data_IF_462618490476
#
_entry.id   IF_462618490476
#
_cell.length_a   1.000
_cell.length_b   1.000
_cell.length_c   1.000
_cell.angle_alpha   90.00
_cell.angle_beta   90.00
_cell.angle_gamma   90.00
#
_symmetry.space_group_name_H-M   'P 1'
#
loop_
_entity.id
_entity.type
_entity.pdbx_description
1 polymer ?
#
# COMPACT_ATOMS: atom_id res chain seq x y z
N UNK A 1 2.99 -4.77 7.07
CA UNK A 1 4.11 -4.48 6.34
C UNK A 1 4.06 -5.59 5.22
N UNK A 2 4.50 -4.54 4.63
CA UNK A 2 4.50 -5.23 2.75
C UNK A 2 5.71 -4.93 2.37
N UNK A 3 6.56 -6.00 1.36
CA UNK A 3 7.77 -5.47 0.37
C UNK A 3 7.22 -5.68 -1.08
N UNK A 4 7.86 -4.15 -1.62
CA UNK A 4 6.92 -4.40 -3.17
C UNK A 4 8.14 -5.13 -3.77
N UNK A 5 7.57 -5.71 -4.75
CA UNK A 5 8.09 -6.72 -5.46
C UNK A 5 7.94 -6.28 -6.86
N UNK A 6 7.15 -5.75 -7.40
CA UNK A 6 7.04 -5.23 -9.20
C UNK A 6 6.47 -4.25 -9.03
N UNK A 7 6.57 -3.17 -9.98
CA UNK A 7 5.84 -2.09 -10.16
C UNK A 7 5.60 -2.18 -11.81
N UNK A 8 4.39 -1.65 -11.45
CA UNK A 8 3.57 -1.91 -12.86
C UNK A 8 2.33 -0.41 -13.52
N UNK A 9 2.55 -0.09 -14.36
CA UNK A 9 1.53 0.96 -14.76
C UNK A 9 0.36 0.76 -14.76
N UNK A 10 -0.43 1.59 -14.15
CA UNK A 10 -1.78 1.48 -13.68
C UNK A 10 -2.98 2.57 -14.17
N UNK A 11 -3.52 2.50 -15.28
CA UNK A 11 -3.60 3.69 -16.05
C UNK A 11 -2.71 4.54 -16.45
N UNK A 12 -3.29 6.22 -16.94
CA UNK A 12 -1.95 7.01 -17.63
C UNK A 12 -0.79 7.57 -16.60
N UNK A 13 -1.42 7.69 -15.58
CA UNK A 13 -0.39 8.58 -14.76
C UNK A 13 -0.48 7.60 -13.34
N UNK A 14 -1.07 6.48 -12.97
CA UNK A 14 -1.18 5.57 -11.88
C UNK A 14 0.00 4.64 -11.57
N UNK A 15 0.43 4.00 -10.98
CA UNK A 15 1.09 2.51 -10.54
C UNK A 15 0.82 1.61 -9.68
N UNK A 16 0.86 0.59 -9.83
CA UNK A 16 0.21 -0.31 -9.01
C UNK A 16 1.17 -0.82 -8.54
N UNK A 17 1.86 -1.29 -6.90
CA UNK A 17 3.07 -2.01 -7.04
C UNK A 17 2.10 -3.19 -6.62
N UNK A 18 3.39 -4.51 -6.98
CA UNK A 18 3.08 -5.66 -6.73
C UNK A 18 3.99 -5.84 -5.20
N UNK A 19 2.58 -6.27 -4.26
CA UNK A 19 3.01 -6.67 -2.55
C UNK A 19 3.37 -7.67 -2.79
N UNK A 20 4.01 -7.68 -1.54
CA UNK A 20 4.25 -9.22 -0.64
C UNK A 20 4.10 -8.82 0.63
N UNK A 21 2.57 -9.46 1.31
CA UNK A 21 2.25 -8.68 2.70
C UNK A 21 3.35 -9.59 3.46
N UNK A 22 4.08 -9.21 4.29
CA UNK A 22 5.05 -9.92 5.15
C UNK A 22 4.60 -9.63 6.77
N UNK A 23 3.49 -9.14 6.64
CA UNK A 23 3.71 -9.04 8.16
C UNK A 23 1.62 -8.13 8.41
N UNK A 24 1.36 -8.34 9.02
CA UNK A 24 -0.61 -8.00 9.71
C UNK A 24 -1.00 -8.35 8.54
N UNK A 25 -2.22 -6.94 8.15
CA UNK A 25 -2.90 -6.54 7.60
C UNK A 25 -3.26 -5.45 6.53
N UNK A 26 -3.22 -5.93 5.32
CA UNK A 26 -3.48 -4.51 4.41
C UNK A 26 -5.10 -4.15 4.21
N UNK A 27 -5.51 -3.01 4.46
CA UNK A 27 -7.01 -2.53 4.23
C UNK A 27 -6.64 -1.75 3.04
N UNK A 28 -7.83 -1.84 2.43
CA UNK A 28 -8.54 -0.49 1.44
C UNK A 28 -8.50 0.76 2.07
N UNK A 29 -7.82 2.05 1.90
CA UNK A 29 -8.41 3.06 2.66
C UNK A 29 -7.53 3.20 3.87
N UNK A 30 -7.11 2.74 4.07
CA UNK A 30 -5.54 2.58 5.65
C UNK A 30 -4.65 3.65 4.61
N UNK A 31 -3.97 4.44 6.36
CA UNK A 31 -2.48 4.99 5.98
C UNK A 31 -1.51 4.12 5.36
N UNK A 32 -0.32 4.57 4.26
CA UNK A 32 0.59 4.37 3.83
C UNK A 32 1.93 4.59 4.19
N UNK A 33 2.88 4.02 4.70
CA UNK A 33 3.99 4.92 4.83
C UNK A 33 5.12 3.58 4.05
N UNK A 34 5.61 4.81 2.45
CA UNK A 34 6.43 4.44 1.44
C UNK A 34 7.60 4.53 2.44
N UNK A 35 8.86 3.26 2.60
CA UNK A 35 10.36 3.49 2.74
C UNK A 35 10.89 2.52 1.89
N UNK A 36 12.35 3.48 1.80
CA UNK A 36 13.34 3.07 0.66
C UNK A 36 14.95 2.67 2.12
N UNK A 37 15.62 1.81 1.81
CA UNK A 37 16.79 1.97 2.82
C UNK A 37 16.58 2.87 4.29
N UNK A 38 15.25 2.28 5.23
CA UNK A 38 14.88 3.16 6.13
C UNK A 38 14.69 4.25 6.19
N UNK A 39 14.43 5.08 5.33
CA UNK A 39 14.16 6.14 4.66
C UNK A 39 12.95 5.95 4.13
N UNK A 40 11.79 7.29 4.89
CA UNK A 40 10.89 7.57 4.52
C UNK A 40 10.56 8.61 3.14
N UNK A 41 10.10 7.58 1.85
CA UNK A 41 10.02 8.58 0.65
C UNK A 41 9.08 9.00 0.45
N UNK A 42 7.52 8.49 1.05
CA UNK A 42 6.68 9.17 0.73
C UNK A 42 5.59 8.41 2.17
N UNK A 43 4.37 9.48 1.97
CA UNK A 43 3.36 9.07 3.00
C UNK A 43 1.94 9.50 2.25
N UNK A 44 1.26 8.00 2.17
CA UNK A 44 0.24 8.01 1.27
C UNK A 44 -0.95 6.82 2.00
N UNK A 45 -2.08 6.92 1.11
CA UNK A 45 -3.19 5.87 1.53
C UNK A 45 -3.13 4.81 0.45
N UNK A 46 -3.92 3.70 0.74
CA UNK A 46 -3.98 2.64 -0.49
C UNK A 46 -5.83 2.83 -0.41
N UNK A 47 -5.39 3.54 -2.22
CA UNK A 47 -6.38 3.93 -3.19
C UNK A 47 -7.30 2.91 -3.61
N UNK A 48 -6.86 1.75 -3.64
CA UNK A 48 -7.10 0.71 -4.68
C UNK A 48 -5.94 -0.49 -3.98
N UNK A 49 -6.93 -2.29 -3.87
CA UNK A 49 -6.18 -2.95 -3.53
C UNK A 49 -6.71 -4.27 -4.26
N UNK A 50 -5.92 -5.06 -5.33
CA UNK A 50 -6.68 -5.94 -5.83
C UNK A 50 -5.31 -7.28 -5.94
N UNK A 51 -6.27 -8.75 -6.20
CA UNK A 51 -5.47 -9.66 -6.02
C UNK A 51 -5.86 -10.22 -7.44
N UNK A 52 -4.99 -10.90 -8.20
CA UNK A 52 -5.29 -11.40 -9.57
C UNK A 52 -6.10 -10.22 -10.10
N UNK A 53 -7.24 -10.17 -10.63
CA UNK A 53 -8.55 -9.63 -11.43
C UNK A 53 -8.98 -9.06 -10.24
N UNK A 54 -9.38 -9.39 -9.37
CA UNK A 54 -10.41 -8.87 -8.30
C UNK A 54 -10.13 -7.89 -7.47
N UNK A 55 -10.89 -6.76 -7.55
CA UNK A 55 -11.27 -5.89 -5.76
C UNK A 55 -11.13 -6.56 -4.90
N UNK A 56 -9.95 -6.22 -3.98
CA UNK A 56 -10.43 -6.70 -2.67
C UNK A 56 -10.26 -5.72 -1.53
N UNK A 57 -10.73 -6.03 -0.08
CA UNK A 57 -10.49 -5.19 0.79
C UNK A 57 -9.83 -5.11 1.92
N UNK A 58 -9.21 -6.16 1.72
CA UNK A 58 -7.89 -6.83 2.84
C UNK A 58 -7.49 -8.18 1.97
N UNK A 59 -6.55 -7.86 2.40
CA UNK A 59 -5.08 -8.80 1.87
C UNK A 59 -3.95 -8.93 3.43
N UNK A 60 -3.77 -10.26 4.07
CA UNK A 60 -3.12 -11.18 5.19
C UNK A 60 -2.19 -11.37 4.89
N UNK A 61 -0.83 -11.31 5.69
CA UNK A 61 0.50 -11.66 5.72
C UNK A 61 0.02 -13.14 5.00
N UNK A 62 1.38 -13.06 4.38
CA UNK A 62 1.69 -14.09 3.54
C UNK A 62 1.36 -14.35 2.21
N UNK A 63 0.19 -13.43 1.42
CA UNK A 63 -0.61 -13.22 0.41
C UNK A 63 0.06 -11.93 -0.57
N UNK A 64 0.05 -12.42 -1.77
CA UNK A 64 0.23 -11.59 -2.80
C UNK A 64 -0.93 -10.20 -3.29
N UNK A 65 -0.58 -9.23 -3.32
CA UNK A 65 -1.39 -8.22 -3.72
C UNK A 65 -0.99 -7.14 -4.63
N UNK A 66 -1.72 -6.31 -5.34
CA UNK A 66 -1.59 -4.98 -6.14
C UNK A 66 -1.89 -4.12 -5.57
N UNK A 67 -1.52 -3.25 -5.09
CA UNK A 67 -2.26 -1.94 -4.53
C UNK A 67 -1.80 -0.49 -5.47
N UNK A 68 -2.58 0.37 -5.53
CA UNK A 68 -2.43 1.71 -6.25
C UNK A 68 -2.32 2.63 -4.99
N UNK A 69 -1.47 3.41 -4.94
CA UNK A 69 -1.00 4.88 -3.48
C UNK A 69 -1.89 6.01 -4.45
N UNK A 70 -2.42 6.84 -3.43
CA UNK A 70 -3.42 7.73 -3.58
C UNK A 70 -2.46 8.76 -4.42
N UNK A 71 -1.24 8.91 -3.67
CA UNK A 71 -1.06 10.44 -3.84
C UNK A 71 0.31 9.99 -4.19
N UNK A 72 1.03 9.12 -4.55
CA UNK A 72 1.95 9.06 -5.19
C UNK A 72 2.46 8.06 -6.02
N UNK A 73 3.51 8.38 -6.88
CA UNK A 73 4.03 7.37 -7.88
C UNK A 73 5.35 6.47 -7.78
N UNK A 74 5.84 7.16 -6.26
CA UNK A 74 7.21 7.01 -6.46
C UNK A 74 7.58 5.54 -6.01
N UNK A 75 6.83 4.85 -5.75
CA UNK A 75 7.44 3.26 -5.90
C UNK A 75 8.27 2.65 -6.85
N UNK A 76 9.12 1.77 -5.87
CA UNK A 76 9.76 1.11 -6.79
C UNK A 76 9.87 -0.19 -6.54
N UNK A 77 10.48 -1.24 -7.20
CA UNK A 77 10.64 -2.60 -7.11
C UNK A 77 11.75 -2.32 -4.86
N UNK A 78 11.72 -3.38 -4.30
CA UNK A 78 12.59 -3.15 -3.31
C UNK A 78 12.37 -2.35 -2.32
N UNK A 79 10.98 -1.34 -2.16
CA UNK A 79 10.57 -0.48 -1.58
C UNK A 79 9.87 -1.37 0.09
N UNK A 80 9.47 -0.57 1.21
CA UNK A 80 8.75 -1.56 2.02
C UNK A 80 7.58 -0.40 2.30
N UNK A 81 6.45 -0.92 2.12
CA UNK A 81 5.52 -0.38 2.81
C UNK A 81 4.53 -0.84 4.16
N UNK A 82 4.40 0.19 4.76
CA UNK A 82 4.11 0.11 6.00
C UNK A 82 2.86 0.74 5.98
N UNK A 83 2.32 -0.01 7.00
CA UNK A 83 0.22 0.98 6.65
C UNK A 83 -0.12 0.57 8.12
N UNK A 84 -0.52 2.00 8.03
CA UNK A 84 -1.54 1.89 9.94
C UNK A 84 -2.41 2.25 9.42
N UNK A 85 -3.61 1.90 10.84
CA UNK A 85 -4.68 2.71 10.58
C UNK A 85 -4.69 4.50 11.58
N UNK A 86 -4.98 5.16 11.20
CA UNK A 86 -5.29 6.47 11.66
C UNK A 86 -6.18 6.26 12.74
N UNK A 87 -6.50 6.30 13.55
CA UNK A 87 -7.63 6.74 14.96
C UNK A 87 -7.86 7.98 14.67
N UNK A 88 -8.74 8.21 13.65
CA UNK A 88 -9.18 9.78 14.10
C UNK A 88 -10.66 10.05 14.99
N UNK A 89 -9.86 9.93 16.60
CA UNK A 89 -11.18 10.00 17.93
C UNK A 89 -11.34 11.42 17.35
N UNK A 90 -12.78 11.31 16.73
CA UNK A 90 -13.41 12.29 16.97
C UNK A 90 -13.61 12.75 18.66
N UNK A 91 -12.88 13.64 18.76
CA UNK A 91 -13.57 14.36 19.95
C UNK A 91 -14.31 15.01 20.03
N UNK A 92 -15.10 14.61 20.30
CA UNK A 92 -16.21 15.05 20.77
C UNK A 92 -15.98 15.44 22.07
N UNK A 93 -15.65 16.92 22.28
CA UNK A 93 -15.49 17.63 23.59
C UNK A 93 -16.37 17.81 24.41
#
# INVERSE_FOLDING_TARGET
RAEVKEVFPAGKRDKAAGLLVTDGIIKKGLHARLTREDVIVSKTTIASLRRFKDNIDEVRAGLECGVVLADTNDVKAGDMLEVFEVEERERTL
#
